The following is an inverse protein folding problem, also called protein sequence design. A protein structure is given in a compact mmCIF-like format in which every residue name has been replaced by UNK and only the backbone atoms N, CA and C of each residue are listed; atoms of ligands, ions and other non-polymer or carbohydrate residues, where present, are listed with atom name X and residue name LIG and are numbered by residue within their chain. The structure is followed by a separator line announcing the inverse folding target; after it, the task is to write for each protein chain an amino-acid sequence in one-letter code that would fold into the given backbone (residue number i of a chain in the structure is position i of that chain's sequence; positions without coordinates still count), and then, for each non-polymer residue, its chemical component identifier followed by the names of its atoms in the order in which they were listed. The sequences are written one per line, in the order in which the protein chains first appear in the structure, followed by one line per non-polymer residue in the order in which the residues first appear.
data_IF_709079410083
#
_entry.id   IF_709079410083
#
_cell.length_a   1.000
_cell.length_b   1.000
_cell.length_c   1.000
_cell.angle_alpha   90.00
_cell.angle_beta   90.00
_cell.angle_gamma   90.00
#
_symmetry.space_group_name_H-M   'P 1'
#
loop_
_entity.id
_entity.type
_entity.pdbx_description
1 polymer ?
#
# COMPACT_ATOMS: atom_id res chain seq x y z
N UNK A 1 5.51 9.19 -3.28
CA UNK A 1 4.73 9.74 -2.23
C UNK A 1 3.91 8.44 -1.84
N UNK A 2 4.15 7.83 -0.58
CA UNK A 2 3.48 6.42 -1.20
C UNK A 2 2.77 5.65 0.01
N UNK A 3 1.97 7.13 0.53
CA UNK A 3 0.90 6.32 1.30
C UNK A 3 -0.21 7.30 0.87
N UNK A 4 -0.66 7.26 -0.73
CA UNK A 4 -1.91 7.47 -0.74
C UNK A 4 -2.03 7.22 -2.31
N UNK A 5 -3.42 7.03 -2.86
CA UNK A 5 -3.51 6.44 -4.13
C UNK A 5 -3.54 7.70 -4.79
N UNK A 6 -3.01 7.44 -5.96
CA UNK A 6 -2.86 9.04 -6.83
C UNK A 6 -4.07 8.64 -7.74
N UNK A 7 -4.88 9.86 -8.28
CA UNK A 7 -5.73 9.62 -9.25
C UNK A 7 -5.36 11.27 -10.15
N UNK A 8 -5.01 10.43 -11.36
CA UNK A 8 -4.87 11.90 -12.25
C UNK A 8 -5.83 12.14 -12.74
N UNK A 9 -5.92 13.26 -12.98
CA UNK A 9 -6.89 13.67 -13.47
C UNK A 9 -6.50 14.43 -15.63
N UNK A 10 -7.42 14.09 -16.10
CA UNK A 10 -7.17 14.27 -17.55
C UNK A 10 -8.23 15.54 -17.69
N UNK A 11 -7.20 16.34 -18.73
CA UNK A 11 -8.21 17.51 -19.35
C UNK A 11 -9.18 17.02 -20.58
N UNK A 12 -10.62 17.52 -20.50
CA UNK A 12 -11.95 17.02 -20.91
C UNK A 12 -11.74 17.43 -22.49
N UNK A 13 -12.16 16.42 -23.15
CA UNK A 13 -12.03 16.74 -24.85
C UNK A 13 -13.23 17.51 -25.17
N UNK A 14 -13.46 18.05 -25.97
CA UNK A 14 -14.47 18.63 -26.63
C UNK A 14 -15.79 17.67 -27.32
N UNK A 15 -15.85 16.56 -27.34
CA UNK A 15 -16.56 15.43 -27.85
C UNK A 15 -16.95 14.35 -26.58
N UNK A 16 -16.49 14.78 -24.97
CA UNK A 16 -16.76 14.15 -24.03
C UNK A 16 -17.93 15.03 -23.04
N UNK A 17 -19.17 14.24 -22.98
CA UNK A 17 -19.99 15.29 -22.29
C UNK A 17 -19.68 14.46 -20.19
N UNK A 18 -20.08 15.67 -19.32
CA UNK A 18 -19.64 15.12 -17.95
C UNK A 18 -20.60 15.97 -17.27
N UNK A 19 -21.39 15.69 -16.44
CA UNK A 19 -22.35 16.69 -15.46
C UNK A 19 -21.66 17.43 -14.94
N UNK A 20 -22.15 18.55 -14.54
CA UNK A 20 -21.49 19.77 -13.40
C UNK A 20 -21.97 19.15 -12.10
N UNK A 21 -21.00 18.76 -11.18
CA UNK A 21 -21.40 18.05 -10.02
C UNK A 21 -22.51 19.65 -9.14
N UNK A 22 -21.82 20.75 -9.46
CA UNK A 22 -22.47 22.66 -8.92
C UNK A 22 -23.74 22.49 -8.80
N UNK A 23 -24.66 21.83 -10.25
CA UNK A 23 -26.19 21.79 -10.32
C UNK A 23 -26.63 19.95 -10.36
N UNK A 24 -25.78 19.48 -9.21
CA UNK A 24 -26.08 18.09 -8.65
C UNK A 24 -27.27 18.70 -7.85
N UNK A 25 -28.82 17.43 -7.76
CA UNK A 25 -29.64 17.72 -7.40
C UNK A 25 -30.05 17.37 -6.20
N UNK A 26 -30.20 18.53 -4.99
CA UNK A 26 -30.10 18.77 -3.95
C UNK A 26 -29.96 17.79 -3.10
N UNK A 27 -30.77 16.87 -3.29
CA UNK A 27 -31.23 15.49 -2.46
C UNK A 27 -30.51 14.16 -2.75
N UNK A 28 -29.27 14.53 -3.65
CA UNK A 28 -28.61 13.42 -4.02
C UNK A 28 -27.41 12.84 -3.03
N UNK A 29 -26.64 14.26 -2.91
CA UNK A 29 -25.84 13.81 -2.22
C UNK A 29 -25.98 13.30 -0.54
N UNK A 30 -27.21 13.53 -0.07
CA UNK A 30 -27.81 13.58 1.41
C UNK A 30 -28.51 11.94 1.22
N UNK A 31 -29.29 11.61 -0.24
CA UNK A 31 -28.98 10.20 -0.17
C UNK A 31 -28.06 9.14 -0.49
N UNK A 32 -27.20 9.54 -1.18
CA UNK A 32 -25.63 8.84 -1.08
C UNK A 32 -25.09 8.77 0.40
N UNK A 33 -24.85 9.69 0.75
CA UNK A 33 -24.94 9.90 2.13
C UNK A 33 -25.46 8.49 3.12
N UNK A 34 -26.55 8.98 3.17
CA UNK A 34 -27.33 8.03 3.78
C UNK A 34 -27.22 6.43 3.33
N UNK A 35 -27.14 6.09 2.04
CA UNK A 35 -26.81 4.93 1.66
C UNK A 35 -25.53 4.38 2.18
N UNK A 36 -24.08 5.28 2.08
CA UNK A 36 -23.14 4.79 2.50
C UNK A 36 -22.77 4.90 3.99
N UNK A 37 -23.90 5.64 5.18
CA UNK A 37 -23.58 5.46 6.14
C UNK A 37 -24.68 3.79 6.18
N UNK A 38 -25.29 3.65 6.09
CA UNK A 38 -26.10 2.40 6.24
C UNK A 38 -25.58 1.06 5.83
N UNK A 39 -24.67 1.19 4.62
CA UNK A 39 -23.47 -0.02 4.33
C UNK A 39 -22.63 -0.29 5.25
N UNK A 40 -21.76 0.93 5.50
CA UNK A 40 -20.95 0.70 6.53
C UNK A 40 -21.34 0.36 7.57
N UNK A 41 -22.28 0.62 7.98
CA UNK A 41 -23.27 0.15 9.75
C UNK A 41 -23.38 -1.46 9.94
N UNK A 42 -24.25 -1.79 7.82
CA UNK A 42 -24.60 -3.34 7.91
C UNK A 42 -23.34 -4.05 7.63
N UNK A 43 -21.96 -3.73 7.21
CA UNK A 43 -21.17 -4.23 6.63
C UNK A 43 -19.59 -4.30 7.90
N UNK A 44 -19.78 -3.85 8.74
CA UNK A 44 -18.45 -3.22 9.51
C UNK A 44 -17.82 -4.59 9.91
N UNK A 45 -18.85 -5.89 10.06
CA UNK A 45 -18.02 -7.01 10.76
C UNK A 45 -17.28 -7.72 9.95
N UNK A 46 -18.43 -7.42 8.47
CA UNK A 46 -17.51 -8.57 7.39
C UNK A 46 -16.69 -7.65 7.15
N UNK A 47 -16.19 -6.42 6.66
CA UNK A 47 -15.05 -6.11 6.61
C UNK A 47 -13.89 -6.15 7.10
N UNK A 48 -14.16 -5.93 8.51
CA UNK A 48 -13.30 -5.96 9.81
C UNK A 48 -12.56 -7.07 9.44
N UNK A 49 -13.44 -8.24 9.52
CA UNK A 49 -12.84 -9.46 9.00
C UNK A 49 -12.06 -10.25 7.85
N UNK A 50 -12.74 -9.21 7.17
CA UNK A 50 -11.90 -9.20 5.60
C UNK A 50 -10.40 -9.07 4.79
N UNK A 51 -10.26 -10.46 4.59
CA UNK A 51 -8.56 -10.69 4.40
C UNK A 51 -8.45 -11.04 2.73
N UNK A 52 -8.52 -9.96 2.05
CA UNK A 52 -8.48 -9.88 0.51
C UNK A 52 -6.61 -10.40 0.22
N UNK A 53 -7.55 -10.77 -0.90
CA UNK A 53 -5.86 -11.55 -1.65
C UNK A 53 -5.10 -9.98 -2.47
N UNK A 54 -4.10 -9.87 -1.84
CA UNK A 54 -3.26 -8.69 -2.05
C UNK A 54 -1.80 -9.09 -3.08
N UNK A 55 -2.17 -8.56 -4.53
CA UNK A 55 -1.29 -9.03 -5.65
C UNK A 55 0.15 -8.46 -4.94
N UNK A 56 1.04 -9.66 -5.27
CA UNK A 56 2.36 -9.53 -5.22
C UNK A 56 3.55 -8.93 -6.09
N UNK A 57 2.75 -8.59 -7.37
CA UNK A 57 3.19 -7.05 -7.57
C UNK A 57 3.28 -5.81 -7.22
N UNK A 58 2.31 -5.28 -6.22
CA UNK A 58 2.45 -4.48 -5.05
C UNK A 58 3.30 -4.31 -4.28
N UNK A 59 4.13 -3.30 -4.44
CA UNK A 59 5.26 -3.48 -3.22
C UNK A 59 3.91 -3.03 -1.26
N UNK A 60 4.56 -2.77 -0.43
CA UNK A 60 4.08 -3.10 0.63
C UNK A 60 3.41 -1.98 1.31
N UNK A 61 4.04 -0.81 0.75
CA UNK A 61 3.35 0.69 1.15
C UNK A 61 2.26 0.45 0.29
N UNK A 62 2.00 0.29 -1.21
CA UNK A 62 1.00 0.21 -1.81
C UNK A 62 -0.39 -0.58 -1.78
N UNK A 63 0.34 -2.16 -1.27
CA UNK A 63 -0.56 -3.20 -0.63
C UNK A 63 -1.33 -2.66 0.60
N UNK A 64 -0.78 -1.73 2.03
CA UNK A 64 -1.08 -1.25 2.64
C UNK A 64 -1.98 -0.08 2.30
N UNK A 65 -1.72 0.31 1.70
CA UNK A 65 -3.07 1.50 0.84
C UNK A 65 -4.34 0.61 0.38
N UNK A 66 -4.36 -0.22 -0.48
CA UNK A 66 -5.15 -1.07 -1.33
C UNK A 66 -6.29 -2.08 -0.63
N UNK A 67 -5.57 -2.17 0.89
CA UNK A 67 -6.16 -3.28 1.34
C UNK A 67 -7.32 -3.00 2.18
N UNK A 68 -7.65 -1.93 2.66
CA UNK A 68 -8.97 -1.47 2.82
C UNK A 68 -10.05 -1.30 1.48
N UNK A 69 -9.30 -1.12 0.61
CA UNK A 69 -10.05 -0.85 -0.79
C UNK A 69 -10.55 -2.01 -1.28
N UNK A 70 -9.59 -3.05 -1.09
CA UNK A 70 -9.44 -4.50 -1.48
C UNK A 70 -10.85 -5.04 -0.49
N UNK A 71 -10.53 -4.56 0.60
CA UNK A 71 -11.49 -5.68 1.61
C UNK A 71 -12.94 -4.91 1.28
N UNK A 72 -13.75 -3.69 1.19
CA UNK A 72 -14.55 -2.90 0.30
C UNK A 72 -15.29 -3.78 -0.71
N UNK A 73 -13.95 -3.87 -1.59
CA UNK A 73 -14.70 -4.38 -3.29
C UNK A 73 -14.74 -6.06 -2.72
N UNK A 74 -14.25 -6.74 -2.08
CA UNK A 74 -14.61 -8.11 -1.52
C UNK A 74 -15.63 -8.34 -1.02
N UNK A 75 -16.36 -7.18 -0.33
CA UNK A 75 -17.36 -7.07 0.66
C UNK A 75 -18.82 -7.02 -0.62
N UNK A 76 -18.65 -5.96 -0.89
CA UNK A 76 -20.01 -5.71 -2.43
C UNK A 76 -19.65 -6.36 -3.53
N UNK A 77 -18.71 -7.52 -3.31
CA UNK A 77 -18.97 -8.78 -4.29
C UNK A 77 -18.99 -8.86 -5.84
N UNK A 78 -19.21 -9.33 -6.34
CA UNK A 78 -19.19 -10.00 -7.92
C UNK A 78 -18.24 -9.34 -8.60
N UNK A 79 -18.43 -8.25 -9.29
CA UNK A 79 -17.01 -7.82 -10.12
C UNK A 79 -15.97 -6.67 -9.48
N UNK A 80 -16.43 -6.36 -8.72
CA UNK A 80 -15.88 -5.47 -7.83
C UNK A 80 -13.84 -5.82 -7.25
N UNK A 81 -14.28 -7.14 -6.96
CA UNK A 81 -12.52 -7.37 -6.36
C UNK A 81 -11.95 -7.54 -7.36
N UNK A 82 -12.12 -7.64 -9.16
CA UNK A 82 -11.54 -8.10 -9.94
C UNK A 82 -11.00 -6.86 -10.41
N UNK A 83 -12.25 -5.69 -10.23
CA UNK A 83 -11.79 -4.56 -10.85
C UNK A 83 -10.80 -3.65 -10.10
N UNK A 84 -10.85 -3.95 -8.42
CA UNK A 84 -10.41 -2.99 -7.48
C UNK A 84 -8.32 -3.44 -7.78
N UNK A 85 -8.75 -5.23 -7.97
CA UNK A 85 -6.81 -5.52 -8.58
C UNK A 85 -6.48 -4.81 -9.10
N UNK A 86 -7.57 -4.92 -10.71
CA UNK A 86 -6.95 -4.03 -11.55
C UNK A 86 -6.32 -3.04 -11.87
N UNK A 87 -7.67 -2.22 -10.75
CA UNK A 87 -6.56 -0.57 -11.10
C UNK A 87 -5.39 -0.69 -9.91
N UNK A 88 -5.76 -1.37 -9.16
CA UNK A 88 -4.20 -1.39 -8.05
C UNK A 88 -3.04 -1.48 -8.63
N UNK A 89 -3.11 -2.31 -9.65
CA UNK A 89 -2.10 -2.84 -10.59
C UNK A 89 -1.59 -1.41 -11.49
N UNK A 90 -2.33 -1.14 -12.34
CA UNK A 90 -2.49 -0.03 -12.77
C UNK A 90 -2.06 1.38 -13.14
N UNK A 91 -2.68 1.80 -11.26
CA UNK A 91 -2.17 2.61 -11.16
C UNK A 91 -0.64 2.93 -10.02
N UNK A 92 -0.74 1.21 -9.24
CA UNK A 92 0.89 1.10 -9.03
C UNK A 92 2.21 1.16 -9.75
N UNK A 93 1.96 0.67 -11.15
CA UNK A 93 2.75 0.84 -12.33
C UNK A 93 3.23 2.32 -12.21
N UNK A 94 2.45 3.14 -12.49
CA UNK A 94 2.83 4.82 -12.42
C UNK A 94 3.53 5.55 -11.27
N UNK A 95 3.94 4.44 -10.56
CA UNK A 95 4.90 4.96 -9.84
C UNK A 95 6.27 4.32 -10.62
N UNK A 96 6.79 5.12 -11.55
CA UNK A 96 7.95 5.72 -12.05
C UNK A 96 8.98 6.35 -11.42
N UNK A 97 8.53 7.40 -10.69
CA UNK A 97 9.52 8.02 -9.37
C UNK A 97 10.38 7.36 -9.27
N UNK A 98 9.74 6.00 -8.45
CA UNK A 98 10.96 5.22 -7.85
C UNK A 98 11.74 3.73 -8.60
N UNK A 99 11.09 3.81 -10.00
CA UNK A 99 11.73 3.35 -10.94
C UNK A 99 13.03 3.73 -11.66
N UNK A 100 12.98 5.09 -11.95
CA UNK A 100 13.84 6.28 -12.65
C UNK A 100 14.96 6.43 -11.16
N UNK A 101 14.31 6.45 -9.96
CA UNK A 101 15.64 6.56 -8.85
C UNK A 101 16.29 5.02 -8.13
N UNK A 102 15.70 4.18 -8.70
CA UNK A 102 16.63 2.65 -8.59
C UNK A 102 17.55 2.85 -9.66
N UNK A 103 16.91 3.23 -10.66
CA UNK A 103 17.93 3.34 -12.26
C UNK A 103 18.78 4.44 -12.11
N UNK A 104 18.70 5.29 -11.70
CA UNK A 104 19.78 6.34 -10.85
C UNK A 104 20.92 5.14 -10.08
N UNK A 105 20.16 4.45 -8.75
CA UNK A 105 21.39 4.19 -8.34
C UNK A 105 21.90 2.94 -8.55
N UNK A 106 21.18 2.12 -9.69
CA UNK A 106 21.90 0.99 -10.55
C UNK A 106 22.99 1.58 -11.22
N UNK A 107 22.69 2.58 -12.01
CA UNK A 107 24.10 3.16 -13.02
C UNK A 107 25.25 3.71 -12.69
N UNK A 108 24.94 4.85 -10.82
CA UNK A 108 26.30 5.06 -9.92
C UNK A 108 26.60 3.97 -9.26
N UNK A 109 26.17 2.62 -8.82
CA UNK A 109 26.71 1.57 -8.75
C UNK A 109 27.69 1.08 -10.36
N UNK A 110 27.11 1.09 -11.21
CA UNK A 110 28.47 0.78 -12.26
C UNK A 110 29.07 1.74 -12.30
N UNK A 111 29.00 3.21 -12.08
CA UNK A 111 29.67 3.92 -12.77
C UNK A 111 31.21 4.12 -11.52
N UNK A 112 30.58 3.52 -9.93
CA UNK A 112 31.78 3.28 -8.72
C UNK A 112 32.36 2.00 -8.87
N UNK A 113 32.18 0.82 -10.14
CA UNK A 113 32.54 -0.25 -10.42
C UNK A 113 33.46 0.16 -11.36
N UNK A 114 32.96 0.32 -12.57
CA UNK A 114 33.87 0.69 -14.00
C UNK A 114 34.97 1.44 -13.64
N UNK A 115 34.91 2.75 -12.48
CA UNK A 115 35.79 3.25 -12.23
C UNK A 115 36.38 3.32 -11.07
N UNK A 116 36.49 1.89 -10.72
CA UNK A 116 36.72 1.52 -9.65
C UNK A 116 37.25 2.47 -8.30
N UNK A 117 36.66 3.53 -7.97
CA UNK A 117 36.15 4.68 -7.24
C UNK A 117 35.98 4.49 -5.72
N UNK A 118 36.60 4.78 -4.58
CA UNK A 118 35.69 4.75 -3.52
C UNK A 118 34.98 6.15 -3.41
N UNK A 119 35.31 7.41 -3.92
CA UNK A 119 35.12 8.92 -3.66
C UNK A 119 34.91 9.39 -5.16
N UNK A 120 33.60 9.78 -5.22
CA UNK A 120 33.51 10.64 -6.39
C UNK A 120 32.59 12.40 -5.96
N UNK A 121 33.27 13.21 -6.91
CA UNK A 121 32.59 14.47 -6.76
C UNK A 121 31.17 14.54 -7.36
N UNK A 122 30.53 15.27 -6.92
CA UNK A 122 28.62 15.35 -7.24
C UNK A 122 29.09 15.85 -8.97
N UNK A 123 29.89 16.69 -9.24
CA UNK A 123 30.34 16.82 -10.77
C UNK A 123 30.97 15.60 -11.52
N UNK A 124 31.66 15.45 -10.97
CA UNK A 124 32.18 14.12 -11.72
C UNK A 124 31.24 13.06 -11.90
N UNK A 125 30.45 12.89 -10.94
CA UNK A 125 29.28 11.92 -10.93
C UNK A 125 28.32 12.19 -11.77
N UNK A 126 27.57 13.22 -12.18
CA UNK A 126 26.96 13.81 -13.05
C UNK A 126 27.03 13.50 -14.41
N UNK A 127 28.49 13.98 -14.40
CA UNK A 127 28.97 14.02 -15.85
C UNK A 127 29.40 12.30 -16.35
N UNK A 128 29.69 11.63 -15.86
CA UNK A 128 30.34 10.18 -15.53
C UNK A 128 28.51 9.48 -16.27
N UNK A 129 27.32 10.11 -15.32
CA UNK A 129 26.19 9.47 -15.95
C UNK A 129 25.86 9.71 -16.85
N UNK A 130 26.34 11.05 -17.40
CA UNK A 130 26.06 11.53 -18.38
C UNK A 130 26.23 11.20 -19.87
N UNK A 131 27.45 10.81 -19.68
CA UNK A 131 29.08 9.76 -20.64
C UNK A 131 28.39 8.61 -20.74
N UNK A 132 27.91 7.83 -20.38
CA UNK A 132 27.36 6.58 -20.39
C UNK A 132 26.07 6.96 -21.66
N UNK A 133 25.84 6.25 -22.74
CA UNK A 133 24.74 6.80 -23.80
C UNK A 133 23.65 5.73 -23.74
N UNK A 134 24.05 4.55 -23.03
CA UNK A 134 22.71 3.32 -22.57
C UNK A 134 21.97 4.24 -21.74
N UNK A 135 22.48 5.00 -20.99
CA UNK A 135 21.50 6.08 -19.73
C UNK A 135 20.90 6.82 -20.15
N UNK A 136 19.76 7.46 -19.77
CA UNK A 136 18.80 8.13 -20.29
C UNK A 136 19.16 9.61 -19.47
N UNK A 137 20.27 10.18 -19.11
CA UNK A 137 20.51 11.00 -18.27
C UNK A 137 21.48 12.36 -19.10
N UNK A 138 21.09 11.85 -20.48
CA UNK A 138 21.89 13.21 -21.30
C UNK A 138 20.56 13.72 -21.62
N UNK A 139 19.45 13.28 -21.65
CA UNK A 139 18.03 14.08 -22.13
C UNK A 139 17.47 14.21 -21.18
N UNK A 140 17.47 13.55 -19.87
CA UNK A 140 16.28 13.32 -18.49
C UNK A 140 15.55 14.14 -18.34
N UNK A 141 15.73 15.84 -18.27
CA UNK A 141 15.07 16.73 -18.14
C UNK A 141 14.37 17.53 -19.33
N UNK A 142 13.18 16.92 -19.76
CA UNK A 142 13.18 17.23 -21.42
C UNK A 142 13.99 17.64 -22.58
N UNK A 143 14.78 16.77 -22.46
CA UNK A 143 16.09 16.81 -23.67
C UNK A 143 16.74 17.42 -23.17
N UNK A 144 17.71 17.84 -21.81
CA UNK A 144 18.72 18.38 -20.85
C UNK A 144 19.37 17.51 -20.34
N UNK A 145 20.62 17.51 -20.13
CA UNK A 145 21.36 16.84 -18.93
C UNK A 145 20.71 16.93 -17.80
N UNK A 146 20.99 15.81 -17.09
CA UNK A 146 20.68 15.32 -15.45
C UNK A 146 21.88 16.83 -15.13
N UNK A 147 21.69 17.62 -14.35
CA UNK A 147 21.87 18.62 -13.10
C UNK A 147 22.17 18.21 -12.16
N UNK A 148 23.78 18.55 -11.66
CA UNK A 148 24.24 17.90 -10.18
C UNK A 148 23.58 18.58 -9.05
N UNK A 149 22.69 19.69 -9.33
CA UNK A 149 21.53 20.05 -8.32
C UNK A 149 20.14 18.92 -8.05
N UNK A 150 19.71 18.67 -9.15
CA UNK A 150 18.86 17.39 -10.10
C UNK A 150 19.04 16.12 -8.75
N UNK A 151 20.62 16.08 -9.52
CA UNK A 151 21.37 14.41 -8.48
C UNK A 151 21.44 14.11 -7.07
N UNK A 152 21.48 15.45 -6.45
CA UNK A 152 21.81 15.69 -5.11
C UNK A 152 20.24 15.95 -4.49
N UNK A 153 19.15 16.19 -5.45
CA UNK A 153 17.95 15.98 -4.60
C UNK A 153 16.95 14.61 -5.08
N UNK A 154 17.87 13.85 -5.85
CA UNK A 154 17.22 12.38 -5.92
C UNK A 154 17.88 11.64 -5.12
N UNK A 155 18.67 12.18 -4.66
CA UNK A 155 19.68 11.29 -3.63
C UNK A 155 19.80 11.63 -2.10
N UNK A 156 18.89 12.87 -1.99
CA UNK A 156 18.58 13.19 -1.19
C UNK A 156 16.77 12.27 -0.06
N UNK A 157 16.50 11.58 -1.40
CA UNK A 157 15.31 10.56 -0.90
C UNK A 157 15.51 9.51 -0.49
N UNK A 158 17.12 9.11 -0.52
CA UNK A 158 17.54 8.07 -0.34
C UNK A 158 18.74 8.11 1.60
N UNK A 159 17.89 9.42 1.56
CA UNK A 159 19.05 9.92 3.16
C UNK A 159 20.98 9.91 2.50
N UNK A 160 20.89 9.99 1.05
CA UNK A 160 22.19 10.18 0.92
C UNK A 160 22.65 11.75 0.52
N UNK A 161 23.21 12.31 1.26
CA UNK A 161 23.67 13.62 1.47
C UNK A 161 25.02 14.09 0.94
N UNK A 162 25.56 14.94 0.06
CA UNK A 162 26.86 15.05 -0.16
C UNK A 162 27.70 15.53 0.76
N UNK A 163 28.99 15.27 1.22
CA UNK A 163 29.90 15.61 1.86
C UNK A 163 30.91 16.23 1.58
N UNK A 164 31.79 17.31 1.98
CA UNK A 164 32.93 17.68 1.59
C UNK A 164 33.92 16.27 1.94
N UNK A 165 34.33 15.91 0.80
CA UNK A 165 35.48 14.93 0.60
C UNK A 165 36.27 15.81 -0.27
N UNK A 166 37.90 15.06 0.11
CA UNK A 166 39.24 14.89 -0.01
C UNK A 166 39.48 14.50 -1.54
N UNK A 167 39.49 14.77 -2.36
CA UNK A 167 40.18 13.92 -3.49
C UNK A 167 41.37 14.38 -3.96
N UNK A 168 42.51 13.88 -3.69
CA UNK A 168 43.62 14.40 -3.76
C UNK A 168 44.05 15.41 -3.08
N UNK A 169 44.68 16.86 -3.95
CA UNK A 169 44.54 17.98 -3.41
C UNK A 169 43.13 18.81 -3.18
N UNK A 170 42.59 18.50 -3.40
CA UNK A 170 41.07 19.50 -3.93
C UNK A 170 40.16 18.70 -2.65
N UNK A 171 39.30 19.96 -2.37
CA UNK A 171 38.22 19.72 -1.03
C UNK A 171 37.18 20.27 -2.62
N UNK A 172 35.99 18.83 -2.65
CA UNK A 172 34.95 19.08 -3.67
C UNK A 172 33.62 18.70 -2.48
N UNK A 173 32.70 18.95 -3.01
CA UNK A 173 31.35 18.25 -2.28
C UNK A 173 30.93 17.01 -3.28
N UNK A 174 31.08 15.66 -2.88
CA UNK A 174 30.45 14.84 -3.38
C UNK A 174 30.24 13.54 -2.67
N UNK A 175 30.45 12.53 -2.68
CA UNK A 175 29.97 11.19 -2.60
C UNK A 175 31.24 10.07 -2.27
N UNK A 176 30.99 9.25 -0.97
CA UNK A 176 31.63 7.94 -0.68
C UNK A 176 30.81 6.73 -1.15
N UNK A 177 31.25 5.59 -1.79
CA UNK A 177 30.81 4.22 -1.56
C UNK A 177 30.17 3.64 -0.72
N UNK A 178 30.40 4.04 0.75
CA UNK A 178 30.02 3.80 1.77
C UNK A 178 28.85 4.04 2.28
N UNK A 179 28.26 5.29 1.63
CA UNK A 179 26.86 6.14 1.53
C UNK A 179 25.69 5.75 0.81
N UNK A 180 26.34 4.69 -0.09
CA UNK A 180 25.25 3.80 -1.14
C UNK A 180 25.28 2.47 -0.67
N UNK A 181 25.84 1.81 0.09
CA UNK A 181 25.79 0.56 0.17
C UNK A 181 24.74 -0.34 0.95
N UNK A 182 24.05 0.83 2.04
CA UNK A 182 22.57 0.27 2.26
C UNK A 182 21.43 0.38 1.28
N UNK A 183 21.84 1.69 0.68
CA UNK A 183 20.65 2.07 -0.83
C UNK A 183 20.65 0.96 -1.61
N UNK A 184 22.28 0.22 -2.15
CA UNK A 184 22.64 -0.89 -3.51
C UNK A 184 21.60 -1.95 -2.51
N UNK A 185 21.90 -2.31 -1.51
CA UNK A 185 21.28 -3.59 -0.90
C UNK A 185 19.85 -3.48 -0.59
N UNK A 186 18.90 -2.53 -0.51
CA UNK A 186 17.47 -2.08 -0.46
C UNK A 186 16.76 -2.37 -1.84
N UNK A 187 17.56 -1.02 -2.56
CA UNK A 187 17.02 -0.97 -3.85
C UNK A 187 17.33 -2.10 -5.18
N UNK A 188 18.94 -2.38 -5.46
CA UNK A 188 19.04 -3.18 -6.27
C UNK A 188 19.51 -4.69 -5.87
N UNK A 189 19.44 -4.82 -4.80
CA UNK A 189 18.93 -6.63 -4.44
C UNK A 189 17.42 -7.04 -5.35
N UNK A 190 17.75 -7.98 -5.95
CA UNK A 190 16.44 -8.78 -6.23
C UNK A 190 15.96 -8.78 -4.74
N UNK A 191 14.91 -8.19 -3.88
CA UNK A 191 13.80 -9.14 -2.99
C UNK A 191 13.23 -9.76 -3.73
N UNK A 192 12.60 -11.08 -3.43
CA UNK A 192 12.54 -11.99 -2.02
C UNK A 192 12.53 -11.19 -0.69
N UNK A 193 11.87 -10.52 -0.76
CA UNK A 193 10.94 -9.63 0.36
C UNK A 193 11.69 -10.08 1.65
N UNK A 194 12.69 -8.95 2.60
CA UNK A 194 12.63 -9.58 3.48
C UNK A 194 13.38 -8.04 4.47
N UNK A 195 12.37 -7.33 5.50
CA UNK A 195 12.58 -6.22 6.24
C UNK A 195 12.48 -7.05 7.64
N UNK A 196 13.74 -6.73 8.35
CA UNK A 196 13.45 -7.08 9.90
C UNK A 196 12.95 -5.82 10.11
N UNK A 197 12.00 -6.03 11.17
CA UNK A 197 11.20 -5.21 12.15
C UNK A 197 12.30 -4.14 13.14
N UNK A 198 12.41 -3.03 13.02
CA UNK A 198 12.87 -1.80 13.95
C UNK A 198 12.06 -2.00 15.33
N UNK A 199 12.91 -2.04 16.02
CA UNK A 199 12.51 -2.05 17.49
C UNK A 199 12.86 -0.80 17.91
N UNK A 200 11.35 -0.25 18.42
CA UNK A 200 11.30 1.43 19.32
C UNK A 200 11.99 1.33 20.87
N UNK A 201 12.77 2.13 21.06
CA UNK A 201 12.95 2.26 22.05
C UNK A 201 11.85 2.62 22.90
N UNK A 202 10.90 2.07 23.64
CA UNK A 202 9.95 2.69 24.55
C UNK A 202 10.89 2.80 25.39
N UNK A 203 10.10 3.99 25.94
CA UNK A 203 10.80 4.61 27.82
C UNK A 203 9.26 4.79 28.24
N UNK A 204 9.23 4.12 29.50
CA UNK A 204 7.97 4.57 30.66
C UNK A 204 6.85 3.84 30.46
N UNK A 205 6.30 2.72 30.96
CA UNK A 205 5.06 2.67 31.59
C UNK A 205 5.49 1.62 32.61
N UNK A 206 6.04 1.63 33.64
CA UNK A 206 6.19 0.42 34.65
C UNK A 206 4.53 0.19 35.24
N UNK A 207 4.25 -0.98 35.23
CA UNK A 207 3.34 -1.82 35.88
C UNK A 207 3.73 -3.03 36.50
N UNK A 208 4.27 -3.22 37.64
CA UNK A 208 4.70 -4.50 38.08
C UNK A 208 3.20 -5.41 38.62
N UNK A 209 2.92 -6.61 38.25
CA UNK A 209 2.65 -7.79 38.79
C UNK A 209 2.90 -9.15 38.72
N UNK A 210 4.11 -9.18 39.51
CA UNK A 210 4.54 -10.79 39.70
C UNK A 210 3.37 -11.81 39.95
N UNK A 211 3.89 -13.05 38.94
CA UNK A 211 3.35 -14.03 39.11
C UNK A 211 4.65 -15.18 38.77
N UNK A 212 5.25 -15.28 39.15
CA UNK A 212 6.83 -16.11 38.79
C UNK A 212 6.37 -17.79 38.30
N UNK A 213 6.52 -18.08 37.29
CA UNK A 213 6.84 -19.80 37.30
C UNK A 213 8.24 -19.83 36.36
N UNK A 214 9.04 -19.93 37.35
CA UNK A 214 10.54 -20.67 36.35
C UNK A 214 10.59 -21.72 35.38
N UNK A 215 11.53 -21.20 34.38
CA UNK A 215 12.18 -21.97 33.57
C UNK A 215 12.42 -23.66 33.57
N UNK A 216 11.97 -24.60 32.39
CA UNK A 216 13.51 -24.39 31.76
C UNK A 216 12.96 -25.91 30.89
N UNK A 217 13.07 -25.28 29.22
CA UNK A 217 13.93 -26.48 28.74
C UNK A 217 14.14 -27.58 28.35
N UNK A 218 13.54 -28.18 27.34
CA UNK A 218 14.67 -29.07 26.59
C UNK A 218 13.59 -29.22 25.15
N UNK A 219 15.17 -29.58 24.28
CA UNK A 219 15.02 -29.92 22.76
C UNK A 219 14.15 -30.95 22.28
N UNK A 220 13.74 -30.46 20.79
CA UNK A 220 13.74 -31.54 19.77
C UNK A 220 14.63 -32.98 19.77
N UNK A 221 13.63 -34.08 19.39
CA UNK A 221 13.79 -35.50 18.71
C UNK A 221 12.55 -35.73 18.44
N UNK A 222 12.91 -36.75 17.11
CA UNK A 222 11.71 -36.97 16.45
C UNK A 222 12.16 -39.23 16.59
N UNK A 223 11.32 -39.71 16.56
CA UNK A 223 11.45 -40.80 16.20
C UNK A 223 9.78 -41.91 16.25
N UNK A 224 9.34 -42.43 15.73
CA UNK A 224 8.45 -43.55 15.46
C UNK A 224 8.44 -44.47 16.23
N UNK A 225 6.92 -44.64 16.30
CA UNK A 225 6.49 -46.15 16.42
C UNK A 225 6.42 -47.64 17.70
N UNK A 226 5.85 -47.96 17.98
CA UNK A 226 5.25 -49.04 17.83
C UNK A 226 4.04 -49.20 19.21
N UNK A 227 2.93 -49.58 18.78
CA UNK A 227 1.42 -50.51 19.27
C UNK A 227 1.63 -51.01 20.22
N UNK A 228 0.97 -50.53 21.13
CA UNK A 228 -0.68 -51.99 21.69
C UNK A 228 -1.59 -51.04 22.45
N UNK A 229 -2.35 -51.41 22.27
CA UNK A 229 -3.95 -51.49 23.01
C UNK A 229 -4.86 -50.71 23.69
N UNK A 230 -5.80 -50.09 22.83
CA UNK A 230 -7.35 -50.29 23.15
C UNK A 230 -8.21 -49.01 23.07
N UNK A 231 -9.09 -48.83 21.85
CA UNK A 231 -9.97 -48.35 21.55
C UNK A 231 -10.90 -47.70 22.70
N UNK A 232 -11.79 -46.62 23.54
CA UNK A 232 -12.17 -46.13 24.15
C UNK A 232 -13.11 -45.13 23.33
N UNK A 233 -14.23 -45.37 22.34
CA UNK A 233 -15.26 -44.54 21.73
C UNK A 233 -16.14 -43.90 22.84
N UNK A 234 -15.93 -42.38 23.00
CA UNK A 234 -16.88 -42.19 23.79
C UNK A 234 -17.38 -40.80 22.82
N UNK A 235 -18.82 -41.10 22.45
CA UNK A 235 -19.25 -40.07 22.01
C UNK A 235 -20.19 -39.09 22.53
N UNK A 236 -19.41 -37.50 22.21
CA UNK A 236 -20.04 -36.82 22.88
C UNK A 236 -21.30 -36.30 21.85
N UNK A 237 -22.31 -36.00 22.40
CA UNK A 237 -23.75 -35.83 21.32
C UNK A 237 -23.87 -34.30 20.73
N UNK A 238 -24.09 -33.99 19.77
CA UNK A 238 -24.46 -32.87 18.87
C UNK A 238 -25.37 -31.46 20.01
N UNK A 239 -24.77 -30.82 20.19
CA UNK A 239 -25.31 -29.36 20.68
C UNK A 239 -25.88 -28.76 19.41
N UNK A 240 -27.00 -28.66 18.61
CA UNK A 240 -28.11 -28.15 17.89
C UNK A 240 -28.32 -27.13 18.44
N UNK A 241 -28.43 -25.86 17.97
CA UNK A 241 -28.75 -24.53 18.45
C UNK A 241 -30.22 -24.54 18.14
N UNK A 242 -30.85 -24.23 19.18
CA UNK A 242 -32.41 -23.62 18.71
C UNK A 242 -32.98 -22.66 18.10
N UNK A 243 -34.01 -22.98 17.39
CA UNK A 243 -34.17 -21.91 16.49
C UNK A 243 -34.77 -20.82 16.76
N UNK A 244 -34.65 -19.04 15.93
CA UNK A 244 -35.24 -18.21 16.82
C UNK A 244 -37.02 -18.66 16.47
N UNK A 245 -37.58 -17.57 17.57
CA UNK A 245 -39.21 -17.36 17.09
C UNK A 245 -39.89 -17.08 16.39
N UNK A 246 -40.68 -17.44 15.65
CA UNK A 246 -41.23 -16.87 14.15
C UNK A 246 -42.21 -15.58 14.83
N UNK A 247 -41.84 -14.77 14.43
CA UNK A 247 -42.32 -13.35 14.76
C UNK A 247 -44.11 -13.02 13.52
N UNK A 248 -44.83 -13.20 14.04
CA UNK A 248 -45.53 -13.41 12.75
C UNK A 248 -46.25 -11.97 12.22
N UNK A 249 -46.16 -12.35 10.82
CA UNK A 249 -46.71 -10.46 10.26
C UNK A 249 -48.52 -10.72 10.14
N UNK A 250 -48.92 -9.65 11.01
CA UNK A 250 -50.37 -9.74 10.82
C UNK A 250 -50.83 -8.14 11.51
N UNK A 251 -50.63 -7.31 10.65
CA UNK A 251 -52.24 -6.41 10.60
C UNK A 251 -51.92 -5.03 9.80
N UNK A 252 -53.01 -5.16 8.71
CA UNK A 252 -52.88 -4.23 7.58
C UNK A 252 -53.86 -3.58 8.17
N UNK A 253 -53.50 -1.71 8.44
CA UNK A 253 -54.75 -1.21 8.66
C UNK A 253 -54.76 -0.03 7.14
N UNK A 254 -55.34 0.38 6.44
CA UNK A 254 -55.70 1.07 5.32
C UNK A 254 -56.02 2.27 6.11
N UNK A 255 -55.48 3.65 6.05
CA UNK A 255 -56.13 4.41 6.09
C UNK A 255 -56.67 5.26 4.97
N UNK A 256 -57.94 5.93 4.48
CA UNK A 256 -58.74 6.30 3.31
C UNK A 256 -58.37 7.70 3.02
N UNK A 257 -57.48 7.76 1.34
CA UNK A 257 -57.88 9.08 0.71
C UNK A 257 -58.77 10.02 0.82
N UNK A 258 -58.45 11.44 1.26
CA UNK A 258 -60.05 12.04 0.98
C UNK A 258 -60.26 12.49 -0.45
N UNK A 259 -61.34 11.75 -0.76
CA UNK A 259 -61.91 12.51 -2.33
C UNK A 259 -62.51 13.96 -1.78
N UNK A 260 -62.01 14.94 -2.91
CA UNK A 260 -62.46 16.42 -3.06
C UNK A 260 -62.87 16.17 -4.76
N UNK A 261 -64.54 16.51 -4.44
CA UNK A 261 -65.07 16.58 -5.73
C UNK A 261 -65.03 17.98 -6.73
N UNK A 262 -65.53 17.88 -7.76
CA UNK A 262 -65.79 19.01 -9.05
C UNK A 262 -66.28 20.55 -8.21
N UNK A 263 -66.09 21.58 -8.92
CA UNK A 263 -66.94 22.34 -9.93
C UNK A 263 -66.26 23.78 -9.69
N UNK A 264 -66.67 24.64 -10.86
CA UNK A 264 -67.13 24.81 -12.24
C UNK A 264 -66.45 25.80 -12.87
N UNK A 265 -66.00 26.11 -14.19
CA UNK A 265 -66.75 27.37 -14.95
C UNK A 265 -65.56 28.18 -15.17
N UNK A 266 -65.42 28.20 -16.73
CA UNK A 266 -65.31 29.83 -17.94
C UNK A 266 -63.91 29.88 -17.70
#
# INVERSE_FOLDING_TARGET
MDRAVILELRRKLSHESVERLRYAEPDLFETLARKLARFAADYRESIRLARPDLPEQLNDRAQDNWEPLLAIAGVAGQQWPDRARAAALKLSAIDDSSSVGNQLLADIREVFESKSLIKISTSNLAKALIENEENNWATYNRGKPLTPKQLVNKLNGYAIKSKPIRIGYEVARGFELSQFEESFLRYLTPEKSVTTLQTKPDKDLDVTNQNAVTVTNIQSVTNDCNASNSCNVTRNENVTPKPAPVLNCNNVTLAPLPAGEDKVRI
#
